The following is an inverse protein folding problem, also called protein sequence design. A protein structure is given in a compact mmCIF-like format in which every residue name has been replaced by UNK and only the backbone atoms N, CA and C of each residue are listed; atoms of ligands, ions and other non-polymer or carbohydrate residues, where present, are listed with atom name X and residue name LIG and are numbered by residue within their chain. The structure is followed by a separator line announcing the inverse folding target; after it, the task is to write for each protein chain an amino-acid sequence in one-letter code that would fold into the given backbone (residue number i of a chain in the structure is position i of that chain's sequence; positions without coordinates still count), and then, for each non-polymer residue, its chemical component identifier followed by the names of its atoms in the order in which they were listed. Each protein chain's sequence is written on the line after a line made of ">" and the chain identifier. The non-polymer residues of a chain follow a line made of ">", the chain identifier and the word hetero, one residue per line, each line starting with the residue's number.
data_IF_004758031165
#
_entry.id   IF_004758031165
#
_cell.length_a   1.000
_cell.length_b   1.000
_cell.length_c   1.000
_cell.angle_alpha   90.00
_cell.angle_beta   90.00
_cell.angle_gamma   90.00
#
_symmetry.space_group_name_H-M   'P 1'
#
loop_
_entity.id
_entity.type
_entity.pdbx_description
1 polymer ?
#
# COMPACT_ATOMS: atom_id res chain seq x y z
N UNK A 1 49.65 9.91 -17.77
CA UNK A 1 49.79 10.28 -16.10
C UNK A 1 48.63 9.23 -15.44
N UNK A 2 49.18 8.33 -14.80
CA UNK A 2 48.54 7.23 -13.89
C UNK A 2 47.23 8.06 -12.62
N UNK A 3 46.38 8.09 -12.53
CA UNK A 3 45.58 8.62 -11.69
C UNK A 3 44.98 7.74 -10.84
N UNK A 4 45.91 7.20 -9.48
CA UNK A 4 46.15 6.40 -8.82
C UNK A 4 44.69 6.59 -7.86
N UNK A 5 43.37 6.10 -8.03
CA UNK A 5 42.20 6.40 -7.07
C UNK A 5 42.42 5.70 -5.98
N UNK A 6 42.69 6.66 -5.21
CA UNK A 6 42.34 6.41 -3.48
C UNK A 6 41.65 5.50 -3.32
N UNK A 7 41.89 4.41 -2.35
CA UNK A 7 41.50 3.49 -1.59
C UNK A 7 40.07 4.28 -1.09
N UNK A 8 39.92 5.11 -0.30
CA UNK A 8 38.98 5.87 0.21
C UNK A 8 37.79 6.51 -0.64
N UNK A 9 38.21 6.82 -2.02
CA UNK A 9 37.28 6.93 -2.76
C UNK A 9 36.30 5.41 -3.63
N UNK A 10 37.17 4.39 -3.65
CA UNK A 10 36.86 3.19 -3.97
C UNK A 10 35.51 2.63 -2.47
N UNK A 11 36.32 3.00 -1.28
CA UNK A 11 35.39 2.92 -0.74
C UNK A 11 34.18 3.58 -0.46
N UNK A 12 34.51 4.70 -0.45
CA UNK A 12 32.63 5.50 -0.79
C UNK A 12 32.10 5.02 -1.61
N UNK A 13 32.53 4.61 -3.08
CA UNK A 13 31.72 4.16 -3.81
C UNK A 13 31.41 2.81 -3.75
N UNK A 14 31.80 2.04 -3.23
CA UNK A 14 31.60 0.70 -2.82
C UNK A 14 29.90 1.14 -1.63
N UNK A 15 30.45 1.91 -1.04
CA UNK A 15 29.33 2.11 0.06
C UNK A 15 27.84 2.96 -0.31
N UNK A 16 28.56 3.67 -1.30
CA UNK A 16 27.35 4.25 -2.10
C UNK A 16 26.40 3.37 -2.77
N UNK A 17 27.05 2.39 -3.99
CA UNK A 17 26.70 1.30 -4.40
C UNK A 17 26.12 -0.14 -3.60
N UNK A 18 26.25 -0.15 -2.48
CA UNK A 18 25.59 -0.56 -1.55
C UNK A 18 24.19 -0.57 -0.62
N UNK A 19 24.62 0.93 -0.56
CA UNK A 19 23.29 1.67 -0.08
C UNK A 19 22.42 2.55 -1.06
N UNK A 20 22.54 2.44 -2.24
CA UNK A 20 21.85 2.87 -3.26
C UNK A 20 20.91 1.85 -3.98
N UNK A 21 21.01 0.34 -3.61
CA UNK A 21 21.15 -0.90 -4.18
C UNK A 21 20.37 -1.73 -3.48
N UNK A 22 19.88 -1.09 -2.07
CA UNK A 22 19.42 -1.81 -1.03
C UNK A 22 17.89 -1.12 -0.66
N UNK A 23 17.53 0.00 -1.51
CA UNK A 23 15.74 0.13 -1.45
C UNK A 23 15.07 -0.98 -2.30
N UNK A 24 14.67 -2.44 -1.19
CA UNK A 24 13.64 -2.90 -2.41
C UNK A 24 12.49 -1.91 -2.90
N UNK A 25 12.27 -1.80 -3.83
CA UNK A 25 11.50 -0.66 -5.25
C UNK A 25 9.97 -0.95 -3.95
N UNK A 26 9.66 0.44 -2.66
CA UNK A 26 8.67 -0.03 -2.16
C UNK A 26 7.36 -0.29 -2.95
N UNK A 27 6.67 -1.40 -2.70
CA UNK A 27 5.27 -1.60 -3.66
C UNK A 27 4.65 -0.96 -3.41
N UNK A 28 4.78 -0.46 -2.13
CA UNK A 28 3.69 0.52 -1.15
C UNK A 28 4.24 2.21 -1.10
N UNK A 29 3.03 3.41 -1.50
CA UNK A 29 3.94 4.38 -1.23
C UNK A 29 2.98 5.49 0.03
N UNK A 30 3.86 6.21 0.48
CA UNK A 30 3.42 7.02 1.98
C UNK A 30 3.04 8.35 0.80
N UNK A 31 1.78 8.74 1.19
CA UNK A 31 1.27 9.73 0.95
C UNK A 31 1.13 10.92 1.60
N UNK A 32 1.29 12.60 1.94
CA UNK A 32 1.49 13.17 2.49
C UNK A 32 -0.01 14.10 2.74
N UNK A 33 -0.87 13.63 1.58
CA UNK A 33 -2.05 14.51 1.75
C UNK A 33 -2.60 13.35 1.38
N UNK A 34 -3.15 12.90 2.65
CA UNK A 34 -5.26 11.91 2.24
C UNK A 34 -5.39 12.02 1.69
N UNK A 35 -6.22 13.09 1.94
CA UNK A 35 -7.36 14.16 1.40
C UNK A 35 -7.08 14.18 -0.20
N UNK A 36 -5.98 14.46 -0.73
CA UNK A 36 -5.62 14.83 -1.98
C UNK A 36 -6.01 13.19 -3.13
N UNK A 37 -5.26 12.38 -2.29
CA UNK A 37 -5.52 10.74 -2.76
C UNK A 37 -6.50 10.24 -3.19
N UNK A 38 -7.35 10.69 -1.92
CA UNK A 38 -8.46 9.74 -1.95
C UNK A 38 -9.67 10.94 -2.27
N UNK A 39 -9.45 12.46 -2.46
CA UNK A 39 -10.46 13.08 -3.38
C UNK A 39 -10.04 12.77 -5.17
N UNK A 40 -8.92 12.89 -5.49
CA UNK A 40 -8.38 11.84 -6.61
C UNK A 40 -9.24 10.65 -7.28
N UNK A 41 -8.81 9.29 -6.38
CA UNK A 41 -9.91 8.64 -6.74
C UNK A 41 -10.87 8.48 -7.20
N UNK A 42 -11.98 9.75 -6.24
CA UNK A 42 -13.39 9.60 -6.01
C UNK A 42 -13.78 10.47 -7.47
N UNK A 43 -13.11 11.37 -7.80
CA UNK A 43 -13.48 12.00 -9.26
C UNK A 43 -13.15 11.33 -10.25
N UNK A 44 -11.98 10.13 -10.14
CA UNK A 44 -11.85 9.15 -11.45
C UNK A 44 -13.11 8.11 -11.33
N UNK A 45 -14.20 8.45 -10.66
CA UNK A 45 -14.99 7.79 -10.35
C UNK A 45 -15.00 5.96 -9.87
N UNK A 46 -14.13 6.10 -9.14
CA UNK A 46 -13.25 4.55 -8.16
C UNK A 46 -14.73 4.44 -7.55
N UNK A 47 -14.73 2.79 -7.45
CA UNK A 47 -16.04 2.71 -6.33
C UNK A 47 -15.01 2.54 -5.17
N UNK A 48 -16.00 3.06 -4.05
CA UNK A 48 -14.97 3.34 -3.07
C UNK A 48 -15.58 2.13 -1.68
N UNK A 49 -14.78 1.37 -0.89
CA UNK A 49 -14.99 0.45 0.09
C UNK A 49 -14.32 0.81 1.16
N UNK A 50 -14.65 1.52 2.29
CA UNK A 50 -13.95 1.70 3.20
C UNK A 50 -14.55 0.46 4.48
N UNK A 51 -13.95 0.74 5.12
CA UNK A 51 -14.34 -0.34 6.75
C UNK A 51 -13.82 0.19 7.59
N UNK A 52 -14.28 0.92 8.68
CA UNK A 52 -13.59 0.93 10.22
C UNK A 52 -13.11 -0.31 10.73
N UNK A 53 -14.01 -1.53 10.59
CA UNK A 53 -13.74 -3.06 10.77
C UNK A 53 -12.47 -3.75 10.03
N UNK A 54 -11.09 -3.19 10.55
CA UNK A 54 -10.47 -4.07 9.59
C UNK A 54 -9.83 -5.21 9.50
N UNK A 55 -10.96 -5.96 10.28
CA UNK A 55 -10.79 -7.02 10.47
C UNK A 55 -11.39 -7.78 9.96
N UNK A 56 -12.88 -7.86 8.92
CA UNK A 56 -13.50 -8.22 8.82
C UNK A 56 -13.12 -8.16 6.87
N UNK A 57 -12.32 -7.06 6.82
CA UNK A 57 -11.55 -6.93 5.18
C UNK A 57 -10.18 -7.82 5.04
N UNK A 58 -9.18 -8.03 6.72
CA UNK A 58 -8.19 -9.15 6.54
C UNK A 58 -8.67 -10.45 6.15
N UNK A 59 -10.07 -10.81 6.69
CA UNK A 59 -10.38 -12.28 7.05
C UNK A 59 -10.86 -12.05 5.23
N UNK A 60 -11.70 -11.35 4.93
CA UNK A 60 -11.83 -11.70 3.46
C UNK A 60 -10.77 -11.33 2.65
N UNK A 61 -9.88 -11.26 2.47
CA UNK A 61 -8.56 -11.17 2.08
C UNK A 61 -7.19 -12.36 2.06
N UNK A 62 -7.83 -12.93 3.45
CA UNK A 62 -6.87 -14.64 3.61
C UNK A 62 -7.94 -15.43 3.43
N UNK A 63 -8.96 -15.45 2.71
CA UNK A 63 -10.09 -15.98 1.60
C UNK A 63 -9.50 -15.85 0.60
N UNK A 64 -9.21 -14.82 0.24
CA UNK A 64 -8.58 -14.62 -1.25
C UNK A 64 -7.64 -15.48 -1.47
N UNK A 65 -6.98 -14.89 -0.43
CA UNK A 65 -5.22 -15.66 -0.93
C UNK A 65 -5.41 -16.90 -0.91
N UNK A 66 -6.68 -18.05 -0.30
CA UNK A 66 -6.35 -19.43 -0.53
C UNK A 66 -7.09 -19.57 -1.76
N UNK A 67 -7.52 -18.78 -2.59
CA UNK A 67 -8.42 -18.85 -4.14
C UNK A 67 -7.04 -18.28 -4.85
N UNK A 68 -5.80 -17.12 -4.59
CA UNK A 68 -5.21 -16.26 -4.91
C UNK A 68 -4.04 -16.18 -4.55
N UNK A 69 -2.76 -17.54 -4.47
CA UNK A 69 -1.83 -16.92 -3.83
C UNK A 69 -0.55 -15.84 -4.18
N UNK A 70 -1.00 -15.03 -5.01
CA UNK A 70 -0.64 -13.70 -5.94
C UNK A 70 -0.95 -12.71 -4.69
N UNK A 71 -2.19 -13.04 -4.09
CA UNK A 71 -2.17 -12.02 -2.96
C UNK A 71 -1.50 -12.34 -1.63
N UNK A 72 -0.28 -12.95 -1.54
CA UNK A 72 -0.05 -13.10 0.11
C UNK A 72 1.26 -11.77 -0.18
N UNK A 73 1.97 -11.42 -0.78
CA UNK A 73 2.60 -10.00 -0.93
C UNK A 73 2.16 -8.96 -0.35
N UNK A 74 0.46 -8.77 -1.23
CA UNK A 74 -0.47 -7.23 -0.45
C UNK A 74 -0.53 -7.65 1.03
N UNK A 75 -0.91 -9.04 0.84
CA UNK A 75 -1.41 -9.61 2.53
C UNK A 75 -0.51 -8.70 3.62
N UNK A 76 0.56 -9.24 3.56
CA UNK A 76 1.59 -9.19 4.50
C UNK A 76 2.31 -8.11 4.38
N UNK A 77 2.00 -7.14 3.39
CA UNK A 77 2.32 -5.47 3.18
C UNK A 77 1.35 -4.87 4.05
N UNK A 78 0.26 -5.24 4.08
CA UNK A 78 -1.18 -4.43 4.79
C UNK A 78 -1.05 -4.65 6.00
N UNK A 79 -0.37 -5.85 6.59
CA UNK A 79 -0.09 -6.04 7.97
C UNK A 79 1.24 -5.59 8.15
N UNK A 80 2.15 -5.30 7.77
CA UNK A 80 3.40 -4.39 7.68
C UNK A 80 3.22 -3.09 7.88
N UNK A 81 1.88 -2.27 6.99
CA UNK A 81 1.59 -0.65 6.78
C UNK A 81 0.35 -0.15 8.16
N UNK A 82 -0.34 -1.27 8.42
CA UNK A 82 -0.90 -1.52 9.78
C UNK A 82 -0.15 -1.00 11.04
N UNK A 83 0.76 -1.92 11.60
CA UNK A 83 1.61 -1.52 12.47
C UNK A 83 2.52 -0.54 12.50
N UNK A 84 2.81 0.02 11.13
CA UNK A 84 3.03 0.74 11.13
C UNK A 84 2.41 2.39 11.18
N UNK A 85 1.25 2.24 10.96
CA UNK A 85 0.44 3.51 10.92
C UNK A 85 -0.11 3.37 12.72
N UNK A 86 -0.12 2.22 13.21
CA UNK A 86 -0.81 2.37 15.00
C UNK A 86 1.30 3.06 15.20
N UNK A 87 2.08 2.45 14.73
CA UNK A 87 3.31 3.26 15.68
C UNK A 87 3.03 4.86 15.51
N UNK A 88 3.46 5.44 14.04
CA UNK A 88 3.16 7.08 13.45
C UNK A 88 2.07 7.36 14.11
N UNK A 89 1.18 6.85 13.76
CA UNK A 89 -0.19 7.87 13.65
C UNK A 89 -0.45 9.17 13.41
N UNK A 90 0.11 8.88 11.75
CA UNK A 90 -0.32 10.51 11.11
C UNK A 90 -1.44 11.10 10.88
N UNK A 91 -1.48 12.04 11.09
CA UNK A 91 -2.96 12.66 10.97
C UNK A 91 -3.45 13.09 9.65
N UNK A 92 -2.32 13.18 9.02
CA UNK A 92 -2.50 13.82 7.75
C UNK A 92 -2.54 13.04 6.42
N UNK A 93 -1.41 11.81 6.51
CA UNK A 93 -0.76 10.74 5.40
C UNK A 93 -1.33 9.76 5.47
N UNK A 94 -1.36 9.02 4.58
CA UNK A 94 -1.47 8.06 4.08
C UNK A 94 -0.79 7.00 3.63
N UNK A 95 -1.02 5.30 3.65
CA UNK A 95 -0.36 4.61 2.82
C UNK A 95 -1.16 3.53 1.64
N UNK A 96 -0.29 3.73 0.64
CA UNK A 96 -1.49 2.86 -0.45
C UNK A 96 -0.34 1.88 -1.09
N UNK A 97 -1.08 0.68 -1.60
CA UNK A 97 -0.46 -0.19 -2.62
C UNK A 97 -1.54 -0.09 -3.64
N UNK A 98 -0.74 -0.17 -4.95
CA UNK A 98 -1.77 -0.13 -5.90
C UNK A 98 -1.50 -1.58 -6.47
N UNK A 99 -2.16 -2.29 -6.79
CA UNK A 99 -2.61 -3.64 -7.59
C UNK A 99 -3.13 -3.15 -8.72
N UNK A 100 -2.20 -3.49 -10.02
CA UNK A 100 -3.24 -3.74 -11.26
C UNK A 100 -3.75 -5.63 -11.39
N UNK A 101 -4.53 -5.79 -11.14
CA UNK A 101 -4.91 -6.96 -11.27
C UNK A 101 -6.06 -7.23 -11.95
N UNK A 102 -6.27 -8.80 -12.94
CA UNK A 102 -6.76 -9.55 -13.16
C UNK A 102 -7.02 -8.83 -14.85
N UNK A 103 -6.61 -9.35 -15.77
CA UNK A 103 -6.51 -9.56 -17.11
C UNK A 103 -6.06 -7.90 -17.88
N UNK A 104 -5.48 -7.73 -17.13
CA UNK A 104 -4.37 -6.53 -17.55
C UNK A 104 -5.42 -4.86 -17.80
N UNK A 105 -6.15 -4.87 -17.35
CA UNK A 105 -7.01 -3.62 -17.19
C UNK A 105 -7.32 -2.91 -15.65
N UNK A 106 -7.89 -3.83 -15.19
CA UNK A 106 -8.74 -3.64 -14.11
C UNK A 106 -7.31 -2.82 -12.63
N UNK A 107 -8.07 -1.45 -12.18
CA UNK A 107 -6.74 -1.17 -10.93
C UNK A 107 -7.55 -1.34 -9.74
N UNK A 108 -6.92 -1.24 -8.51
CA UNK A 108 -7.32 -2.18 -7.24
C UNK A 108 -6.19 -0.78 -6.58
N UNK A 109 -6.72 0.06 -5.64
CA UNK A 109 -5.48 0.85 -4.77
C UNK A 109 -6.20 0.42 -3.21
N UNK A 110 -5.20 -0.14 -2.85
CA UNK A 110 -5.59 -0.42 -1.31
C UNK A 110 -5.18 0.71 -0.33
N UNK A 111 -5.48 1.34 0.42
CA UNK A 111 -5.13 2.86 1.05
C UNK A 111 -5.39 2.06 2.65
N UNK A 112 -4.29 2.78 3.18
CA UNK A 112 -4.60 2.79 4.95
C UNK A 112 -4.09 3.71 5.25
N UNK A 113 -5.10 4.72 6.08
CA UNK A 113 -4.58 6.01 6.69
C UNK A 113 -4.94 5.48 8.43
N UNK A 114 -4.23 6.72 9.14
CA UNK A 114 -4.95 6.41 10.72
C UNK A 114 -6.14 7.65 10.66
N UNK A 115 -6.75 7.00 11.74
CA UNK A 115 -8.15 7.89 12.55
C UNK A 115 -7.85 7.86 14.06
N UNK A 116 -8.14 9.10 14.33
CA UNK A 116 -8.08 8.97 16.09
C UNK A 116 -8.93 7.98 16.88
N UNK A 117 -10.43 8.26 16.20
CA UNK A 117 -11.54 7.36 16.37
C UNK A 117 -11.69 6.15 16.44
N UNK A 118 -11.39 5.42 15.11
CA UNK A 118 -11.12 3.94 14.57
C UNK A 118 -10.02 3.81 14.67
N UNK A 119 -9.05 3.92 14.58
CA UNK A 119 -7.57 3.41 14.60
C UNK A 119 -6.85 3.26 13.38
N UNK A 120 -6.45 2.26 12.41
CA UNK A 120 -5.92 2.00 11.09
C UNK A 120 -7.35 1.89 9.83
N UNK A 121 -7.33 2.58 9.08
CA UNK A 121 -8.78 2.39 7.98
C UNK A 121 -8.26 1.84 6.72
N UNK A 122 -8.69 0.64 6.23
CA UNK A 122 -8.36 0.16 5.25
C UNK A 122 -9.67 0.67 4.07
N UNK A 123 -9.32 1.18 2.91
CA UNK A 123 -9.90 1.58 2.33
C UNK A 123 -9.37 0.76 0.59
N UNK A 124 -10.25 0.40 -0.23
CA UNK A 124 -10.31 -0.13 -1.49
C UNK A 124 -11.04 0.72 -2.16
N UNK A 125 -10.06 1.17 -3.03
CA UNK A 125 -11.02 1.91 -4.69
C UNK A 125 -10.13 1.19 -5.82
N UNK A 126 -11.59 0.93 -6.64
CA UNK A 126 -11.78 0.00 -7.70
C UNK A 126 -12.72 0.32 -8.96
N UNK A 127 -11.85 -0.09 -10.16
CA UNK A 127 -12.79 0.34 -11.49
C UNK A 127 -13.87 -0.70 -11.59
N UNK A 128 -13.75 -1.75 -11.31
CA UNK A 128 -14.59 -2.51 -11.30
C UNK A 128 -15.81 -3.14 -10.44
N UNK A 129 -16.87 -2.85 -10.63
CA UNK A 129 -18.14 -2.80 -10.20
C UNK A 129 -18.74 -4.01 -9.44
N UNK A 130 -18.18 -5.27 -10.26
CA UNK A 130 -17.81 -6.64 -9.60
C UNK A 130 -17.32 -6.88 -8.43
N UNK A 131 -15.76 -6.87 -8.46
CA UNK A 131 -14.82 -6.55 -7.30
C UNK A 131 -15.51 -5.89 -5.81
N UNK A 132 -15.92 -4.62 -6.24
CA UNK A 132 -17.00 -4.01 -5.20
C UNK A 132 -18.06 -4.68 -4.67
N UNK A 133 -18.74 -5.44 -5.16
CA UNK A 133 -19.88 -6.55 -4.77
C UNK A 133 -19.07 -7.48 -3.74
N UNK A 134 -18.17 -8.06 -4.36
CA UNK A 134 -17.77 -9.16 -3.95
C UNK A 134 -16.74 -8.86 -2.61
N UNK A 135 -16.40 -7.47 -1.85
CA UNK A 135 -15.81 -7.09 -0.79
C UNK A 135 -17.42 -7.44 0.36
N UNK A 136 -16.79 -7.54 1.04
CA UNK A 136 -17.81 -8.38 2.54
C UNK A 136 -18.75 -7.03 2.89
N UNK A 137 -19.71 -7.15 2.78
CA UNK A 137 -21.60 -6.68 3.13
C UNK A 137 -20.84 -5.63 4.27
N UNK A 138 -21.29 -4.43 4.35
CA UNK A 138 -21.25 -3.52 5.42
C UNK A 138 -22.31 -3.06 5.58
N UNK A 139 -23.31 -4.33 6.30
CA UNK A 139 -24.45 -4.14 6.57
C UNK A 139 -24.42 -3.40 8.39
N UNK A 140 -24.65 -1.62 8.05
CA UNK A 140 -24.71 -1.20 9.49
C UNK A 140 -25.82 -1.59 10.53
#
# INVERSE_FOLDING_TARGET
>A
MKHTLSLRYLLCLFLLVVFYNCSPIEQFRYEKRQSVLIGSLRERLFFEYSSPLNDSMKIYMELELAKNPELQLPLEKIYSIEEKLKKEKPLLGCYYLMKKEFDGEKKLYIILDWNQNSGVIIRFFTDSPTLIKSLPDYSF
#
